data_IF_064161331707
#
_entry.id   IF_064161331707
#
_cell.length_a   1.000
_cell.length_b   1.000
_cell.length_c   1.000
_cell.angle_alpha   90.00
_cell.angle_beta   90.00
_cell.angle_gamma   90.00
#
_symmetry.space_group_name_H-M   'P 1'
#
loop_
_entity.id
_entity.type
_entity.pdbx_description
1 polymer ?
#
# COMPACT_ATOMS: atom_id res chain seq x y z
N UNK A 1 30.99 -23.24 -1.25
CA UNK A 1 29.92 -23.58 -2.69
C UNK A 1 28.81 -23.91 -1.93
N UNK A 2 28.48 -24.79 -1.02
CA UNK A 2 27.71 -25.09 -0.46
C UNK A 2 26.54 -24.23 0.04
N UNK A 3 27.07 -23.08 0.69
CA UNK A 3 26.47 -21.45 1.01
C UNK A 3 25.81 -21.09 0.24
N UNK A 4 26.40 -21.00 -0.77
CA UNK A 4 25.52 -20.03 -1.76
C UNK A 4 24.65 -20.86 -2.29
N UNK A 5 24.64 -21.94 -2.73
CA UNK A 5 23.60 -22.69 -2.82
C UNK A 5 22.20 -22.51 -2.06
N UNK A 6 22.50 -22.53 -0.54
CA UNK A 6 21.72 -22.13 0.47
C UNK A 6 20.88 -21.26 0.95
N UNK A 7 21.76 -20.03 0.47
CA UNK A 7 21.72 -18.65 -0.09
C UNK A 7 20.30 -18.66 -0.65
N UNK A 8 21.12 -19.10 -2.10
CA UNK A 8 20.23 -18.73 -3.23
C UNK A 8 18.80 -19.32 -2.98
N UNK A 9 18.56 -20.81 -2.17
CA UNK A 9 17.56 -21.26 -1.91
C UNK A 9 16.53 -20.24 -0.59
N UNK A 10 17.05 -19.61 0.23
CA UNK A 10 16.35 -18.86 1.03
C UNK A 10 16.22 -17.20 0.40
N UNK A 11 17.18 -17.06 -0.91
CA UNK A 11 16.03 -16.04 -1.19
C UNK A 11 15.13 -16.35 -2.82
N UNK A 12 14.83 -17.63 -2.94
CA UNK A 12 14.00 -18.06 -3.32
C UNK A 12 12.73 -17.91 -2.58
N UNK A 13 12.86 -18.31 -1.56
CA UNK A 13 11.71 -18.24 -0.33
C UNK A 13 11.07 -16.91 -0.38
N UNK A 14 12.22 -16.04 -0.09
CA UNK A 14 11.41 -14.86 0.76
C UNK A 14 11.52 -13.84 -1.16
N UNK A 15 10.86 -14.18 -1.81
CA UNK A 15 10.63 -13.94 -3.21
C UNK A 15 9.15 -14.44 -2.94
N UNK A 16 8.77 -15.66 -2.98
CA UNK A 16 7.30 -15.95 -3.07
C UNK A 16 6.72 -15.28 -1.84
N UNK A 17 7.61 -15.35 -0.76
CA UNK A 17 6.40 -13.95 0.10
C UNK A 17 5.65 -13.29 -0.53
N UNK A 18 6.29 -12.86 -1.41
CA UNK A 18 5.74 -11.22 -2.23
C UNK A 18 4.56 -11.64 -2.84
N UNK A 19 4.81 -12.72 -3.11
CA UNK A 19 2.85 -12.95 -3.72
C UNK A 19 1.88 -12.93 -3.17
N UNK A 20 2.35 -12.74 -1.69
CA UNK A 20 0.86 -13.17 -0.67
C UNK A 20 0.12 -11.98 -0.96
N UNK A 21 0.62 -10.71 -1.68
CA UNK A 21 0.15 -9.47 -2.25
C UNK A 21 -0.65 -9.47 -3.53
N UNK A 22 -1.45 -9.91 -4.00
CA UNK A 22 -1.96 -10.11 -5.23
C UNK A 22 -3.04 -10.03 -4.81
N UNK A 23 -3.88 -9.71 -3.66
CA UNK A 23 -5.08 -9.04 -3.94
C UNK A 23 -5.41 -7.71 -4.14
N UNK A 24 -4.07 -7.11 -4.46
CA UNK A 24 -4.12 -5.80 -4.95
C UNK A 24 -3.03 -5.88 -5.48
N UNK A 25 -2.88 -6.72 -6.91
CA UNK A 25 -2.12 -6.47 -7.80
C UNK A 25 -2.32 -5.43 -9.13
N UNK A 26 -3.34 -4.93 -9.20
CA UNK A 26 -3.76 -4.34 -10.16
C UNK A 26 -3.83 -2.72 -9.55
N UNK A 27 -3.76 -2.22 -8.36
CA UNK A 27 -3.04 -0.90 -7.83
C UNK A 27 -2.03 -0.38 -8.02
N UNK A 28 -1.59 0.45 -8.94
CA UNK A 28 -0.51 1.42 -8.45
C UNK A 28 0.35 1.21 -7.58
N UNK A 29 -0.42 1.12 -6.76
CA UNK A 29 0.90 0.72 -5.15
C UNK A 29 1.34 -0.43 -5.10
N UNK A 30 0.91 -1.20 -5.57
CA UNK A 30 1.89 -2.51 -5.64
C UNK A 30 3.05 -2.39 -6.69
N UNK A 31 3.14 -1.64 -7.59
CA UNK A 31 4.06 -1.77 -8.79
C UNK A 31 5.35 -0.22 -8.18
N UNK A 32 5.01 0.66 -7.48
CA UNK A 32 5.34 1.56 -6.49
C UNK A 32 6.55 1.15 -5.91
N UNK A 33 7.82 1.41 -5.98
CA UNK A 33 8.63 1.27 -4.43
C UNK A 33 8.27 2.08 -3.17
N UNK A 34 7.02 1.17 -2.29
CA UNK A 34 6.44 2.32 -1.43
C UNK A 34 7.05 0.97 0.05
N UNK A 35 8.17 1.50 1.13
CA UNK A 35 8.76 0.65 1.57
C UNK A 35 8.16 1.59 3.42
N UNK A 36 7.88 0.79 4.15
CA UNK A 36 7.58 0.95 5.30
C UNK A 36 9.14 1.83 5.76
N UNK A 37 8.63 2.86 6.30
CA UNK A 37 10.13 3.30 7.26
C UNK A 37 10.77 4.95 6.11
N UNK A 38 10.16 5.03 4.68
CA UNK A 38 10.47 5.98 4.02
C UNK A 38 9.96 7.47 4.81
N UNK A 39 10.56 8.30 4.34
CA UNK A 39 9.85 9.55 4.65
C UNK A 39 8.96 9.97 3.45
N UNK A 40 7.70 10.91 4.13
CA UNK A 40 6.43 11.48 3.85
C UNK A 40 7.24 12.06 2.09
N UNK A 41 8.13 12.80 2.53
CA UNK A 41 8.25 13.82 0.92
C UNK A 41 8.90 12.60 -0.11
N UNK A 42 9.50 11.47 0.11
CA UNK A 42 9.90 10.95 -0.57
C UNK A 42 8.44 10.05 -1.02
N UNK A 43 7.70 9.83 -0.62
CA UNK A 43 6.34 9.23 -0.50
C UNK A 43 5.27 9.64 -1.50
N UNK A 44 5.71 11.29 -1.14
CA UNK A 44 4.43 12.05 -2.22
C UNK A 44 5.20 11.96 -3.52
N UNK A 45 6.37 12.23 -3.40
CA UNK A 45 7.40 12.55 -4.88
C UNK A 45 6.78 10.93 -5.85
N UNK A 46 6.56 9.88 -5.16
CA UNK A 46 6.10 8.90 -6.03
C UNK A 46 4.97 9.01 -6.28
N UNK A 47 3.77 8.72 -5.31
CA UNK A 47 2.56 9.09 -5.48
C UNK A 47 1.77 9.85 -5.98
N UNK A 48 2.14 11.06 -5.51
CA UNK A 48 1.36 11.86 -5.40
C UNK A 48 0.61 13.01 -4.66
N UNK A 49 -0.57 13.89 -4.60
CA UNK A 49 -1.28 14.37 -3.76
C UNK A 49 -2.35 12.82 -3.34
N UNK A 50 -2.59 12.91 -2.05
CA UNK A 50 -3.36 12.19 -1.68
C UNK A 50 -5.08 12.98 -1.60
N UNK A 51 -6.22 11.71 -2.06
CA UNK A 51 -7.10 11.95 -2.26
C UNK A 51 -7.83 13.00 -1.07
N UNK A 52 -7.33 12.36 0.18
CA UNK A 52 -8.44 13.23 1.60
C UNK A 52 -7.02 12.40 2.54
N UNK A 53 -7.09 13.55 3.52
CA UNK A 53 -5.78 13.57 4.73
C UNK A 53 -6.84 13.63 6.03
N UNK A 54 -6.57 12.21 7.21
CA UNK A 54 -7.02 12.92 8.32
C UNK A 54 -5.51 12.52 9.31
N UNK A 55 -6.05 13.42 10.23
CA UNK A 55 -5.23 13.54 11.45
C UNK A 55 -6.11 11.99 12.71
N UNK A 56 -5.13 11.59 13.43
CA UNK A 56 -5.53 11.00 14.50
C UNK A 56 -4.18 10.73 15.41
N UNK A 57 -4.64 10.14 16.01
CA UNK A 57 -3.65 9.70 17.54
C UNK A 57 -3.75 7.97 17.63
N UNK A 58 -2.33 7.81 18.24
CA UNK A 58 -2.41 6.58 18.73
C UNK A 58 -2.56 5.98 19.71
N UNK A 59 -2.42 5.01 20.46
CA UNK A 59 -2.60 4.72 22.17
C UNK A 59 -2.01 5.40 22.57
N UNK A 60 -0.90 6.18 22.17
CA UNK A 60 0.20 6.44 23.39
C UNK A 60 0.03 8.82 23.32
N UNK A 61 -1.04 8.77 22.14
CA UNK A 61 -1.13 9.73 22.50
C UNK A 61 -0.69 10.64 21.31
N UNK A 62 0.31 9.88 20.49
CA UNK A 62 1.21 10.46 19.27
C UNK A 62 0.59 10.72 18.20
N UNK A 63 0.80 12.02 17.44
CA UNK A 63 0.02 12.01 16.38
C UNK A 63 0.27 11.06 14.91
N UNK A 64 -0.94 10.62 14.73
CA UNK A 64 -0.60 9.66 13.33
C UNK A 64 -1.09 10.69 11.87
N UNK A 65 -0.67 10.66 11.00
CA UNK A 65 -1.07 11.50 9.49
C UNK A 65 -1.71 10.35 8.89
N UNK A 66 -2.82 9.77 8.35
CA UNK A 66 -3.28 9.30 7.53
C UNK A 66 -3.43 9.96 5.69
N UNK A 67 -2.94 9.39 5.12
CA UNK A 67 -2.89 9.84 3.78
C UNK A 67 -3.82 8.81 2.93
N UNK A 68 -5.31 9.42 2.40
CA UNK A 68 -6.18 7.81 1.76
C UNK A 68 -5.47 8.50 -0.17
N UNK A 69 -5.78 7.55 -0.67
CA UNK A 69 -5.61 7.48 -2.18
C UNK A 69 -6.58 6.68 -2.55
N UNK A 70 -7.09 6.99 -3.56
CA UNK A 70 -8.40 6.35 -4.06
C UNK A 70 -8.06 6.00 -5.68
N UNK A 71 -8.58 4.88 -6.44
CA UNK A 71 -7.95 4.28 -7.49
C UNK A 71 -9.41 3.51 -8.42
N UNK A 72 -9.37 3.88 -9.58
CA UNK A 72 -9.92 2.80 -10.34
C UNK A 72 -9.91 2.14 -10.87
N UNK A 73 -10.13 0.73 -10.46
CA UNK A 73 -9.63 -0.46 -11.25
C UNK A 73 -10.68 -1.17 -12.15
N UNK A 74 -10.04 -2.16 -12.83
CA UNK A 74 -10.85 -2.57 -13.64
C UNK A 74 -10.13 -4.15 -13.50
N UNK A 75 -11.04 -5.36 -12.81
CA UNK A 75 -11.42 -6.61 -12.96
C UNK A 75 -12.83 -7.14 -13.33
N UNK A 76 -12.94 -7.60 -14.12
CA UNK A 76 -14.54 -8.11 -15.17
C UNK A 76 -15.20 -6.99 -14.38
N UNK A 77 -15.60 -6.24 -13.47
CA UNK A 77 -15.77 -4.78 -13.06
C UNK A 77 -15.33 -4.07 -13.23
N UNK A 78 -15.68 -2.80 -12.78
CA UNK A 78 -15.18 -1.22 -12.65
C UNK A 78 -15.07 -1.50 -11.17
N UNK A 79 -14.07 -1.17 -10.44
CA UNK A 79 -14.15 -0.64 -8.88
C UNK A 79 -13.48 -0.04 -8.50
N UNK A 80 -13.33 0.86 -7.30
CA UNK A 80 -12.73 1.84 -6.72
C UNK A 80 -12.71 1.46 -5.05
N UNK A 81 -10.93 1.57 -5.40
CA UNK A 81 -10.09 0.86 -3.96
C UNK A 81 -9.12 2.29 -3.55
N UNK A 82 -10.03 2.34 -2.05
CA UNK A 82 -9.12 3.46 -0.99
C UNK A 82 -8.20 2.46 -0.09
N UNK A 83 -7.09 3.04 -0.10
CA UNK A 83 -5.77 3.02 0.43
C UNK A 83 -5.08 4.04 1.16
N UNK A 84 -4.84 3.68 2.45
CA UNK A 84 -4.90 4.67 3.32
C UNK A 84 -3.23 4.12 3.76
N UNK A 85 -2.43 5.16 3.69
CA UNK A 85 -0.97 5.26 4.25
C UNK A 85 -1.17 5.84 5.54
N UNK A 86 -0.32 5.48 6.67
CA UNK A 86 -0.67 6.14 7.95
C UNK A 86 1.43 6.24 8.23
N UNK A 87 1.74 7.47 8.27
CA UNK A 87 3.04 8.10 8.77
C UNK A 87 2.64 8.80 10.01
N UNK A 88 4.04 8.27 10.70
CA UNK A 88 4.21 8.96 12.44
C UNK A 88 5.93 9.70 11.95
N UNK A 89 5.30 10.59 12.75
CA UNK A 89 7.16 11.36 12.36
C UNK A 89 7.42 11.79 11.16
N UNK A 90 6.68 11.77 10.38
CA UNK A 90 6.88 11.89 8.72
C UNK A 90 7.61 10.80 8.30
N UNK A 91 7.67 9.32 8.88
CA UNK A 91 7.71 8.13 8.27
C UNK A 91 6.42 7.44 8.07
N UNK A 92 6.57 6.59 7.10
CA UNK A 92 5.52 5.98 6.80
C UNK A 92 5.49 4.61 8.12
N UNK A 93 4.65 4.50 8.66
CA UNK A 93 4.27 3.03 9.38
C UNK A 93 3.19 2.13 8.90
N UNK A 94 2.50 2.15 8.12
CA UNK A 94 1.48 1.44 7.85
C UNK A 94 0.73 1.35 6.37
N UNK A 95 0.83 0.54 5.53
CA UNK A 95 -0.38 0.71 4.46
C UNK A 95 -1.19 0.02 4.54
N UNK A 96 -2.79 -0.44 4.20
CA UNK A 96 -3.75 -0.40 4.13
C UNK A 96 -5.07 -0.28 3.01
N UNK A 97 -5.17 -1.62 2.44
CA UNK A 97 -7.16 -1.10 2.19
C UNK A 97 -7.91 -0.72 2.97
N UNK A 98 -8.27 0.49 3.00
CA UNK A 98 -9.69 0.36 3.48
C UNK A 98 -11.15 0.12 2.94
N UNK A 99 -11.37 0.31 1.89
CA UNK A 99 -12.37 0.61 1.15
C UNK A 99 -12.40 -0.34 0.12
N UNK A 100 -12.94 -1.29 -0.58
CA UNK A 100 -12.88 -2.13 -2.11
C UNK A 100 -14.52 -1.75 -2.86
N UNK A 101 -15.08 -0.73 -3.29
CA UNK A 101 -16.63 -0.78 -4.08
C UNK A 101 -16.76 -0.76 -5.63
N UNK A 102 -17.34 -1.81 -5.45
CA UNK A 102 -17.82 -1.65 -6.97
C UNK A 102 -18.61 -0.75 -7.98
N UNK A 103 -18.50 -0.35 -8.94
CA UNK A 103 -19.11 0.45 -9.21
C UNK A 103 -20.63 -0.09 -9.67
N UNK A 104 -21.79 0.21 -9.10
CA UNK A 104 -23.06 -0.42 -9.36
C UNK A 104 -23.23 -0.15 -10.35
N UNK A 105 -23.72 -1.07 -11.64
CA UNK A 105 -24.06 -0.90 -13.07
C UNK A 105 -25.50 -1.36 -12.69
N UNK A 106 -26.80 -1.54 -11.17
CA UNK A 106 -27.97 -1.78 -11.55
C UNK A 106 -28.60 -0.55 -11.33
N UNK A 107 -28.24 0.62 -11.35
CA UNK A 107 -28.82 2.12 -11.01
C UNK A 107 -29.41 1.93 -12.14
N UNK A 108 -29.31 2.10 -13.68
CA UNK A 108 -30.02 2.39 -14.80
C UNK A 108 -30.52 1.60 -15.48
#
# INVERSE_FOLDING_TARGET
>A
MRLKLIVLLICSILQMGCASLLGVQNSKFTSEKIEIGMSKSDFLALVGDPYAKEMTMDMHNRPLERLLYQESLYDREWYTLTTAFTFQDGKLVSQEVINKEYVDRKTH
#
